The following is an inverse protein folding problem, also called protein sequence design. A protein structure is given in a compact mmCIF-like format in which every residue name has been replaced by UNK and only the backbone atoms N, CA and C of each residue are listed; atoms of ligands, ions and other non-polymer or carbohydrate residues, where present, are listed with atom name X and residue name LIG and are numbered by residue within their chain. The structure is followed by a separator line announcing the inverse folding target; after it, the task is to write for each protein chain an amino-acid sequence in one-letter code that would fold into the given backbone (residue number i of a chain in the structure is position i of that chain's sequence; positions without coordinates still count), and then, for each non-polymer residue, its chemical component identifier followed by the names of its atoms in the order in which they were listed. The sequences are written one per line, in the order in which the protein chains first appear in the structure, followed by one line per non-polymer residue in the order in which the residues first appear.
data_IF_279869188755
#
_entry.id   IF_279869188755
#
_cell.length_a   1.000
_cell.length_b   1.000
_cell.length_c   1.000
_cell.angle_alpha   90.00
_cell.angle_beta   90.00
_cell.angle_gamma   90.00
#
_symmetry.space_group_name_H-M   'P 1'
#
loop_
_entity.id
_entity.type
_entity.pdbx_description
1 polymer ?
#
# COMPACT_ATOMS: atom_id res chain seq x y z
N UNK A 1 -7.60 3.42 -18.28
CA UNK A 1 -8.64 4.62 -18.63
C UNK A 1 -8.70 5.46 -17.28
N UNK A 2 -7.86 6.11 -17.14
CA UNK A 2 -7.51 7.46 -16.00
C UNK A 2 -8.86 7.82 -15.73
N UNK A 3 -9.33 7.76 -14.55
CA UNK A 3 -10.66 7.97 -14.64
C UNK A 3 -10.38 9.67 -14.67
N UNK A 4 -11.50 10.70 -15.72
CA UNK A 4 -10.96 11.83 -15.90
C UNK A 4 -11.30 12.76 -14.60
N UNK A 5 -10.29 13.31 -14.16
CA UNK A 5 -10.26 14.77 -13.37
C UNK A 5 -11.01 16.04 -14.08
N UNK A 6 -12.09 15.49 -14.20
CA UNK A 6 -13.58 16.44 -14.60
C UNK A 6 -14.14 16.87 -13.54
N UNK A 7 -13.54 16.81 -12.55
CA UNK A 7 -13.88 17.75 -11.25
C UNK A 7 -13.40 18.18 -10.27
N UNK A 8 -11.73 18.56 -10.57
CA UNK A 8 -11.05 19.34 -10.05
C UNK A 8 -11.69 20.40 -9.33
N UNK A 9 -13.10 21.11 -10.02
CA UNK A 9 -13.65 22.17 -10.15
C UNK A 9 -14.53 21.79 -8.58
N UNK A 10 -15.13 21.03 -8.43
CA UNK A 10 -16.42 20.36 -8.18
C UNK A 10 -15.72 19.94 -6.35
N UNK A 11 -14.30 19.34 -6.80
CA UNK A 11 -13.40 18.56 -5.66
C UNK A 11 -12.73 19.62 -5.19
N UNK A 12 -12.22 21.02 -5.17
CA UNK A 12 -12.02 21.87 -4.40
C UNK A 12 -13.48 22.98 -4.36
N UNK A 13 -13.90 22.50 -4.77
CA UNK A 13 -15.26 23.69 -4.22
C UNK A 13 -16.06 22.54 -2.85
N UNK A 14 -15.77 21.16 -3.11
CA UNK A 14 -16.49 20.61 -1.60
C UNK A 14 -15.52 20.51 -0.81
N UNK A 15 -13.94 20.91 -0.98
CA UNK A 15 -13.08 20.99 0.33
C UNK A 15 -13.06 22.70 0.60
N UNK A 16 -13.34 23.42 0.33
CA UNK A 16 -13.14 24.75 0.36
C UNK A 16 -14.53 25.29 1.24
N UNK A 17 -15.56 24.68 0.42
CA UNK A 17 -16.98 25.60 0.98
C UNK A 17 -17.27 24.73 2.41
N UNK A 18 -17.13 23.62 2.87
CA UNK A 18 -17.53 23.49 4.35
C UNK A 18 -16.56 24.32 5.76
N UNK A 19 -15.41 24.70 5.10
CA UNK A 19 -14.17 25.14 5.94
C UNK A 19 -14.35 27.01 6.05
N UNK A 20 -15.31 27.40 4.78
CA UNK A 20 -15.35 28.80 4.69
C UNK A 20 -16.31 28.85 5.84
N UNK A 21 -17.56 27.95 5.53
CA UNK A 21 -18.64 28.13 6.32
C UNK A 21 -18.58 27.96 8.21
N UNK A 22 -17.35 27.84 9.00
CA UNK A 22 -16.85 27.63 10.31
C UNK A 22 -16.08 28.87 10.88
N UNK A 23 -15.83 30.03 9.73
CA UNK A 23 -15.60 31.17 9.94
C UNK A 23 -14.10 31.11 10.10
N UNK A 24 -13.39 29.95 10.31
CA UNK A 24 -11.66 29.76 10.20
C UNK A 24 -11.27 30.14 9.11
N UNK A 25 -9.87 31.15 9.20
CA UNK A 25 -9.56 31.49 7.90
C UNK A 25 -8.59 30.26 7.39
N UNK A 26 -8.90 30.49 6.00
CA UNK A 26 -8.41 29.33 5.13
C UNK A 26 -6.77 29.73 4.96
N UNK A 27 -5.78 28.51 5.60
CA UNK A 27 -4.21 29.20 5.12
C UNK A 27 -3.84 28.06 4.39
N UNK A 28 -2.80 28.13 3.72
CA UNK A 28 -2.03 27.71 2.36
C UNK A 28 -1.39 26.58 3.20
N UNK A 29 -0.66 26.82 3.92
CA UNK A 29 -0.39 24.78 4.64
C UNK A 29 -2.01 24.01 5.13
N UNK A 30 -2.78 24.64 5.50
CA UNK A 30 -3.87 23.63 6.17
C UNK A 30 -5.01 23.03 4.60
N UNK A 31 -4.88 24.01 3.67
CA UNK A 31 -4.88 23.80 2.52
C UNK A 31 -4.30 22.73 1.90
N UNK A 32 -3.30 22.63 1.22
CA UNK A 32 -2.29 22.20 0.87
C UNK A 32 -2.31 20.10 1.99
N UNK A 33 -2.46 20.59 3.17
CA UNK A 33 -2.65 19.20 4.03
C UNK A 33 -3.81 18.54 3.82
N UNK A 34 -4.78 19.10 3.27
CA UNK A 34 -6.35 18.88 3.21
C UNK A 34 -5.99 17.74 1.89
N UNK A 35 -5.61 18.31 0.81
CA UNK A 35 -5.17 17.93 -0.77
C UNK A 35 -4.58 16.75 -0.56
N UNK A 36 -2.89 17.18 -0.02
CA UNK A 36 -2.54 15.77 -0.05
C UNK A 36 -3.26 14.46 1.13
N UNK A 37 -4.08 15.04 1.60
CA UNK A 37 -4.93 13.73 2.98
C UNK A 37 -5.84 13.25 1.66
N UNK A 38 -6.63 13.79 1.14
CA UNK A 38 -7.37 13.57 0.32
C UNK A 38 -6.91 12.53 -1.35
N UNK A 39 -5.91 13.07 -1.70
CA UNK A 39 -5.55 12.45 -3.24
C UNK A 39 -4.57 11.05 -2.57
N UNK A 40 -4.33 10.93 -1.13
CA UNK A 40 -3.47 9.70 -0.65
C UNK A 40 -4.66 8.79 -0.20
N UNK A 41 -5.94 9.38 0.37
CA UNK A 41 -7.42 8.27 0.67
C UNK A 41 -7.72 8.25 -0.93
N UNK A 42 -7.97 8.81 -2.29
CA UNK A 42 -8.10 8.24 -3.31
C UNK A 42 -7.17 7.37 -3.77
N UNK A 43 -5.77 7.20 -3.48
CA UNK A 43 -4.43 6.53 -4.54
C UNK A 43 -5.28 5.25 -3.78
N UNK A 44 -5.63 5.35 -2.08
CA UNK A 44 -5.41 3.72 -1.76
C UNK A 44 -6.94 3.10 -1.78
N UNK A 45 -8.05 4.00 -2.43
CA UNK A 45 -9.26 3.51 -2.77
C UNK A 45 -8.92 2.94 -3.88
N UNK A 46 -8.26 3.33 -5.07
CA UNK A 46 -8.16 2.99 -6.39
C UNK A 46 -6.90 2.05 -6.25
N UNK A 47 -6.20 1.76 -5.32
CA UNK A 47 -5.68 0.32 -4.96
C UNK A 47 -6.25 -0.46 -4.60
N UNK A 48 -7.18 -0.80 -3.75
CA UNK A 48 -7.83 -1.62 -3.59
C UNK A 48 -9.18 -2.27 -4.81
N UNK A 49 -9.47 -1.49 -5.35
CA UNK A 49 -10.32 -1.00 -5.99
C UNK A 49 -9.84 -2.09 -6.91
N UNK A 50 -8.56 -1.64 -8.01
CA UNK A 50 -7.43 -2.51 -8.75
C UNK A 50 -7.32 -3.72 -8.22
N UNK A 51 -6.88 -3.53 -7.14
CA UNK A 51 -6.46 -5.01 -6.65
C UNK A 51 -7.75 -6.17 -6.47
N UNK A 52 -8.79 -6.01 -6.18
CA UNK A 52 -9.95 -6.63 -6.14
C UNK A 52 -10.71 -7.06 -7.66
N UNK A 53 -10.26 -5.64 -8.49
CA UNK A 53 -10.87 -6.50 -9.70
C UNK A 53 -9.57 -7.16 -10.51
N UNK A 54 -8.40 -7.28 -10.30
CA UNK A 54 -7.37 -8.15 -10.61
C UNK A 54 -7.95 -9.58 -10.64
N UNK A 55 -8.46 -9.87 -9.00
CA UNK A 55 -8.53 -11.03 -8.45
C UNK A 55 -9.85 -11.43 -9.11
N UNK A 56 -11.08 -10.51 -9.15
CA UNK A 56 -12.31 -10.64 -9.91
C UNK A 56 -12.26 -11.40 -11.28
N UNK A 57 -11.12 -10.74 -12.08
CA UNK A 57 -10.73 -11.08 -13.69
C UNK A 57 -10.11 -12.58 -13.50
N UNK A 58 -9.25 -12.92 -12.47
CA UNK A 58 -8.97 -14.14 -12.58
C UNK A 58 -9.58 -15.07 -12.18
N UNK A 59 -10.63 -14.82 -11.42
CA UNK A 59 -11.50 -15.66 -10.77
C UNK A 59 -12.45 -16.42 -11.82
N UNK A 60 -12.97 -15.43 -12.93
CA UNK A 60 -13.49 -16.07 -14.09
C UNK A 60 -13.08 -16.12 -15.11
N UNK A 61 -11.39 -16.14 -15.31
CA UNK A 61 -10.84 -16.79 -16.24
C UNK A 61 -11.25 -18.08 -16.75
N UNK A 62 -10.35 -18.60 -17.78
CA UNK A 62 -10.46 -19.81 -18.63
C UNK A 62 -9.23 -20.58 -17.80
N UNK A 63 -8.11 -19.96 -17.77
CA UNK A 63 -7.02 -20.56 -16.82
C UNK A 63 -7.22 -20.88 -15.30
N UNK A 64 -8.07 -20.01 -14.86
CA UNK A 64 -8.40 -20.17 -13.40
C UNK A 64 -9.45 -21.82 -13.49
N UNK A 65 -10.51 -21.68 -14.05
CA UNK A 65 -11.06 -22.76 -14.49
C UNK A 65 -10.50 -24.57 -14.28
N UNK A 66 -9.62 -24.01 -15.43
CA UNK A 66 -9.16 -25.73 -15.60
C UNK A 66 -7.60 -25.72 -14.63
N UNK A 67 -7.65 -24.94 -14.11
CA UNK A 67 -6.40 -25.14 -12.75
C UNK A 67 -6.32 -25.06 -11.50
N UNK A 68 -7.67 -24.54 -11.00
CA UNK A 68 -8.02 -24.27 -9.46
C UNK A 68 -9.11 -24.47 -9.49
N UNK A 69 -9.49 -24.64 -8.13
CA UNK A 69 -10.85 -24.62 -7.69
C UNK A 69 -10.64 -23.00 -6.32
N UNK A 70 -11.77 -22.50 -6.21
CA UNK A 70 -11.78 -21.70 -5.12
C UNK A 70 -12.12 -22.47 -4.13
N UNK A 71 -11.33 -21.80 -3.05
CA UNK A 71 -10.92 -21.94 -1.76
C UNK A 71 -12.26 -21.30 -0.66
N UNK A 72 -11.62 -20.05 -0.60
CA UNK A 72 -12.33 -19.13 0.24
C UNK A 72 -12.12 -17.30 -0.14
N UNK A 73 -12.26 -16.86 0.38
CA UNK A 73 -12.50 -15.11 0.07
C UNK A 73 -11.84 -14.68 1.19
N UNK A 74 -10.93 -13.49 1.43
CA UNK A 74 -9.63 -13.52 2.61
C UNK A 74 -9.39 -12.05 2.51
N UNK A 75 -9.56 -10.87 3.38
CA UNK A 75 -9.19 -9.61 3.73
C UNK A 75 -7.73 -9.98 3.73
N UNK A 76 -6.94 -9.27 3.22
CA UNK A 76 -5.59 -9.05 3.17
C UNK A 76 -5.05 -7.67 3.61
N UNK A 77 -4.52 -6.49 4.68
CA UNK A 77 -4.16 -5.91 4.87
C UNK A 77 -2.46 -5.57 4.43
N UNK A 78 -2.17 -4.67 3.74
CA UNK A 78 -0.79 -4.32 3.26
C UNK A 78 -0.65 -2.80 3.37
N UNK A 79 0.51 -2.49 4.38
CA UNK A 79 1.49 -0.69 4.67
C UNK A 79 2.06 -0.69 3.24
N UNK A 80 1.61 0.68 2.99
CA UNK A 80 1.79 1.01 1.35
C UNK A 80 2.75 2.35 2.02
N UNK A 81 3.25 3.23 0.92
CA UNK A 81 4.00 4.08 1.34
C UNK A 81 2.94 5.84 1.04
N UNK A 82 1.83 5.24 1.11
CA UNK A 82 0.60 5.90 1.25
C UNK A 82 -0.58 5.40 2.45
N UNK A 83 0.10 4.64 2.69
CA UNK A 83 -1.06 3.68 3.98
C UNK A 83 -1.53 2.50 3.89
N UNK A 84 -2.33 2.23 5.08
CA UNK A 84 -2.60 1.08 5.23
C UNK A 84 -3.72 0.80 3.84
N UNK A 85 -3.40 -0.07 3.52
CA UNK A 85 -5.10 -1.13 2.38
C UNK A 85 -5.46 -2.24 2.81
N UNK A 86 -6.86 -2.60 2.98
CA UNK A 86 -7.83 -3.56 3.49
C UNK A 86 -8.18 -4.04 1.91
N UNK A 87 -8.09 -4.98 1.13
CA UNK A 87 -8.65 -5.42 0.19
C UNK A 87 -8.81 -6.96 0.16
N UNK A 88 -9.93 -7.81 -0.92
CA UNK A 88 -10.59 -9.11 -0.25
C UNK A 88 -9.35 -9.48 -1.48
N UNK A 89 -9.35 -10.62 -1.58
CA UNK A 89 -8.77 -11.62 -2.04
C UNK A 89 -9.18 -13.37 -2.22
N UNK A 90 -8.63 -14.11 -3.24
CA UNK A 90 -9.71 -15.33 -3.23
C UNK A 90 -8.48 -16.27 -3.11
N UNK A 91 -8.33 -17.31 -2.23
CA UNK A 91 -7.41 -18.31 -2.12
C UNK A 91 -8.04 -19.33 -2.93
N UNK A 92 -7.02 -19.86 -3.92
CA UNK A 92 -7.59 -21.30 -4.55
C UNK A 92 -6.71 -22.44 -4.23
N UNK A 93 -6.58 -23.27 -4.51
CA UNK A 93 -6.31 -24.95 -3.90
C UNK A 93 -5.90 -25.24 -5.79
N UNK A 94 -4.96 -25.99 -6.11
CA UNK A 94 -4.20 -26.20 -7.43
C UNK A 94 -4.52 -27.57 -7.59
N UNK A 95 -5.55 -27.78 -8.74
CA UNK A 95 -6.22 -28.91 -9.02
C UNK A 95 -5.27 -30.18 -9.17
N UNK A 96 -4.04 -30.10 -10.06
CA UNK A 96 -2.80 -30.74 -9.89
C UNK A 96 -1.83 -31.03 -8.43
N UNK A 97 -1.07 -30.10 -8.19
CA UNK A 97 -0.62 -30.15 -6.74
C UNK A 97 -1.08 -30.13 -5.76
N UNK A 98 -2.21 -29.96 -5.32
CA UNK A 98 -3.35 -29.74 -4.42
C UNK A 98 -2.44 -28.34 -3.50
N UNK A 99 -1.65 -28.07 -3.73
CA UNK A 99 -1.18 -26.86 -2.99
C UNK A 99 -2.18 -25.65 -3.00
N UNK A 100 -2.17 -24.66 -2.19
CA UNK A 100 -2.41 -23.11 -1.89
C UNK A 100 -2.06 -22.42 -2.65
N UNK A 101 -3.19 -21.84 -3.47
CA UNK A 101 -2.43 -20.37 -4.61
C UNK A 101 -3.33 -19.41 -4.39
N UNK A 102 -2.43 -18.22 -4.25
CA UNK A 102 -3.49 -16.57 -4.27
C UNK A 102 -2.52 -16.00 -5.43
N UNK A 103 -3.67 -15.32 -6.31
CA UNK A 103 -3.26 -15.09 -7.98
C UNK A 103 -2.71 -13.67 -7.37
N UNK A 104 -3.35 -12.70 -6.28
CA UNK A 104 -3.06 -11.60 -6.10
C UNK A 104 -1.28 -11.02 -5.23
N UNK A 105 -1.10 -12.39 -4.60
CA UNK A 105 -0.25 -12.53 -4.11
C UNK A 105 1.09 -12.94 -5.05
N UNK A 106 0.97 -13.89 -5.75
CA UNK A 106 1.60 -14.44 -6.87
C UNK A 106 2.37 -13.33 -8.23
N UNK A 107 1.03 -12.49 -8.80
CA UNK A 107 1.50 -11.17 -9.29
C UNK A 107 1.84 -10.08 -8.59
N UNK A 108 2.17 -9.74 -7.28
CA UNK A 108 2.70 -8.17 -6.47
C UNK A 108 3.99 -9.18 -5.94
N UNK A 109 3.81 -10.25 -6.46
CA UNK A 109 4.97 -11.16 -5.53
C UNK A 109 5.52 -10.76 -4.22
N UNK A 110 4.30 -11.42 -3.30
CA UNK A 110 4.24 -10.92 -2.28
C UNK A 110 4.18 -12.17 -1.47
N UNK A 111 4.99 -12.50 -0.93
CA UNK A 111 4.89 -13.90 0.63
C UNK A 111 3.48 -13.25 1.52
N UNK A 112 2.79 -14.84 1.77
CA UNK A 112 1.79 -14.65 2.37
C UNK A 112 1.75 -14.00 4.10
N UNK A 113 3.05 -13.74 4.24
CA UNK A 113 3.41 -13.06 5.46
C UNK A 113 4.28 -11.72 5.85
N UNK A 114 4.25 -10.98 4.30
CA UNK A 114 4.90 -10.13 4.36
C UNK A 114 3.74 -8.83 4.89
N UNK A 115 3.59 -8.04 5.32
CA UNK A 115 2.79 -7.09 5.61
C UNK A 115 3.17 -5.54 5.07
N UNK A 116 4.53 -5.34 4.63
CA UNK A 116 5.24 -4.50 4.23
C UNK A 116 5.66 -4.17 2.76
N UNK A 117 4.92 -3.58 2.33
CA UNK A 117 5.20 -3.65 0.51
C UNK A 117 6.34 -3.23 0.26
N UNK A 118 6.64 -3.27 -0.95
CA UNK A 118 8.30 -3.14 -1.68
C UNK A 118 8.83 -1.40 -1.80
N UNK A 119 7.39 -0.93 -1.87
CA UNK A 119 7.77 0.44 -1.80
C UNK A 119 8.78 1.24 -0.51
N UNK A 120 7.51 0.60 0.62
CA UNK A 120 7.84 1.29 1.76
C UNK A 120 9.81 0.20 2.29
N UNK A 121 9.58 -0.78 1.81
CA UNK A 121 11.11 -1.70 2.09
C UNK A 121 12.18 -0.86 1.55
N UNK A 122 11.77 -0.14 0.18
CA UNK A 122 13.06 0.62 -0.60
C UNK A 122 13.30 2.09 -0.30
N UNK A 123 12.20 2.71 0.59
CA UNK A 123 12.39 3.80 1.26
C UNK A 123 12.91 3.79 2.68
N UNK A 124 12.94 2.28 3.33
CA UNK A 124 13.77 1.81 4.63
C UNK A 124 14.61 1.51 4.05
N UNK A 125 15.56 1.08 2.93
CA UNK A 125 16.74 0.72 2.10
C UNK A 125 17.74 2.13 2.31
N UNK A 126 17.18 2.95 1.59
CA UNK A 126 17.30 4.37 1.69
C UNK A 126 18.09 5.32 2.93
N UNK A 127 16.70 5.13 3.55
CA UNK A 127 16.53 5.39 5.37
C UNK A 127 17.84 4.67 5.50
N UNK A 128 18.23 3.80 5.67
CA UNK A 128 19.48 3.18 6.34
C UNK A 128 20.65 3.67 5.93
N UNK A 129 20.83 3.95 4.54
CA UNK A 129 21.86 4.44 3.83
C UNK A 129 22.29 5.41 4.28
N UNK A 130 21.74 6.44 5.16
CA UNK A 130 21.94 7.41 5.26
C UNK A 130 22.09 7.35 7.21
N UNK A 131 20.83 6.89 7.86
CA UNK A 131 20.99 7.49 9.04
C UNK A 131 22.06 5.68 9.69
N UNK A 132 21.99 4.39 8.98
CA UNK A 132 22.92 3.39 9.87
C UNK A 132 21.97 3.03 10.85
N UNK A 133 21.31 2.89 10.76
CA UNK A 133 20.53 2.93 12.32
C UNK A 133 19.26 2.17 11.89
N UNK A 134 18.94 1.08 12.18
CA UNK A 134 17.87 0.14 12.02
C UNK A 134 16.23 0.56 12.88
N UNK A 135 17.25 1.45 14.20
CA UNK A 135 15.74 1.43 15.01
C UNK A 135 15.25 3.21 14.68
N UNK A 136 16.20 4.37 14.40
CA UNK A 136 16.11 5.36 13.49
C UNK A 136 15.43 5.66 12.75
N UNK A 137 15.28 4.89 11.56
CA UNK A 137 14.74 4.08 10.34
C UNK A 137 13.47 3.73 10.47
N UNK A 138 13.48 3.11 11.57
CA UNK A 138 12.07 2.32 11.86
C UNK A 138 11.19 3.29 12.61
N UNK A 139 11.47 4.35 13.20
CA UNK A 139 11.00 6.02 13.92
C UNK A 139 9.97 6.53 12.59
N UNK A 140 11.34 7.29 11.93
CA UNK A 140 10.92 7.65 11.16
C UNK A 140 10.24 7.17 10.27
N UNK A 141 10.46 6.11 9.25
CA UNK A 141 9.25 5.66 8.45
C UNK A 141 8.05 5.27 9.09
N UNK A 142 8.09 4.73 9.87
CA UNK A 142 6.62 4.56 11.00
C UNK A 142 6.09 5.79 11.30
N UNK A 143 6.80 6.43 11.64
CA UNK A 143 5.83 8.10 12.11
C UNK A 143 5.57 8.84 10.68
N UNK A 144 6.14 8.81 9.46
CA UNK A 144 6.24 9.54 8.26
C UNK A 144 4.57 8.32 7.67
N UNK A 145 4.44 7.19 8.16
CA UNK A 145 3.28 6.22 7.52
C UNK A 145 1.92 6.62 8.47
N UNK A 146 2.69 6.58 9.78
CA UNK A 146 1.72 6.62 10.29
C UNK A 146 1.08 7.94 10.57
N UNK A 147 1.35 9.67 10.89
CA UNK A 147 1.17 10.78 10.59
C UNK A 147 0.27 10.51 9.40
N UNK A 148 0.26 10.00 8.78
CA UNK A 148 -0.66 10.08 6.82
C UNK A 148 -2.17 8.98 7.38
N UNK A 149 -2.07 8.75 8.44
CA UNK A 149 -3.52 7.96 9.13
C UNK A 149 -3.93 7.95 10.20
N UNK A 150 -3.51 8.91 11.10
CA UNK A 150 -4.05 8.72 12.48
C UNK A 150 -4.32 10.77 12.36
N UNK A 151 -4.88 10.80 13.26
CA UNK A 151 -5.94 11.90 13.45
C UNK A 151 -4.78 12.22 15.13
N UNK A 152 -4.29 11.39 16.04
CA UNK A 152 -3.57 11.49 16.96
C UNK A 152 -2.45 11.72 16.77
N UNK A 153 -1.87 12.63 17.13
CA UNK A 153 -0.50 13.13 16.75
C UNK A 153 0.46 12.64 18.10
N UNK A 154 -0.10 12.46 18.61
CA UNK A 154 0.96 11.43 20.04
C UNK A 154 1.05 10.20 20.33
N UNK A 155 1.00 9.00 19.27
CA UNK A 155 1.35 7.66 19.13
C UNK A 155 2.79 8.07 18.48
N UNK A 156 3.75 7.46 18.98
CA UNK A 156 4.68 7.16 18.57
C UNK A 156 4.72 5.80 17.59
N UNK A 157 4.66 6.21 16.53
CA UNK A 157 4.76 4.87 15.77
C UNK A 157 6.06 4.23 14.90
N UNK A 158 6.56 3.03 15.93
CA UNK A 158 8.05 3.10 15.05
C UNK A 158 7.64 1.53 14.24
N UNK A 159 8.62 1.01 13.25
CA UNK A 159 8.38 -0.13 12.39
C UNK A 159 9.50 -0.97 13.19
N UNK A 160 9.37 -2.14 14.18
CA UNK A 160 10.44 -3.09 14.86
C UNK A 160 11.42 -3.12 14.08
N UNK A 161 12.84 -2.77 14.83
CA UNK A 161 13.80 -3.61 13.97
C UNK A 161 14.32 -4.39 13.14
N UNK A 162 13.67 -5.70 13.68
CA UNK A 162 14.00 -6.99 12.84
C UNK A 162 12.84 -6.96 11.88
N UNK A 163 11.97 -6.27 12.03
CA UNK A 163 10.86 -5.83 10.34
C UNK A 163 11.82 -4.97 9.41
N UNK A 164 12.43 -3.82 10.16
CA UNK A 164 13.20 -3.19 9.33
C UNK A 164 14.61 -4.18 8.54
N UNK A 165 15.46 -4.83 9.36
CA UNK A 165 16.31 -5.79 8.82
C UNK A 165 15.79 -6.82 7.97
N UNK A 166 14.47 -7.49 7.87
CA UNK A 166 13.86 -8.40 7.16
C UNK A 166 13.58 -7.37 5.62
N UNK A 167 13.35 -6.43 5.80
CA UNK A 167 13.01 -5.13 4.58
C UNK A 167 14.30 -5.49 3.84
N UNK A 168 15.17 -4.81 4.47
CA UNK A 168 16.57 -4.38 3.71
C UNK A 168 16.88 -6.16 3.41
N UNK A 169 17.18 -7.26 3.83
CA UNK A 169 17.15 -8.76 3.53
C UNK A 169 16.77 -8.83 1.94
N UNK A 170 15.50 -8.19 1.96
CA UNK A 170 14.76 -8.50 0.75
C UNK A 170 15.21 -7.79 -0.33
N UNK A 171 15.02 -6.42 0.01
CA UNK A 171 15.54 -4.96 -1.56
C UNK A 171 16.69 -5.68 -1.43
N UNK A 172 17.96 -6.37 -0.69
CA UNK A 172 18.93 -6.55 -0.98
C UNK A 172 19.25 -7.76 -2.00
N UNK A 173 18.44 -8.85 -1.95
CA UNK A 173 18.03 -10.02 -2.60
C UNK A 173 17.82 -8.99 -4.03
N UNK A 174 16.85 -8.93 -4.47
CA UNK A 174 16.23 -8.31 -5.16
C UNK A 174 17.23 -7.38 -6.33
N UNK A 175 17.89 -5.98 -5.60
CA UNK A 175 18.73 -5.46 -6.49
C UNK A 175 19.83 -6.06 -6.90
N UNK A 176 20.21 -7.26 -6.18
CA UNK A 176 21.43 -8.44 -6.88
C UNK A 176 21.20 -9.34 -7.82
N UNK A 177 19.78 -10.05 -8.08
CA UNK A 177 19.37 -10.33 -8.91
C UNK A 177 18.59 -9.34 -10.25
N UNK A 178 18.45 -8.20 -9.91
CA UNK A 178 18.63 -7.17 -11.13
C UNK A 178 19.91 -6.90 -11.75
N UNK A 179 21.31 -6.60 -11.00
CA UNK A 179 22.07 -6.41 -11.75
C UNK A 179 23.09 -7.63 -12.13
N UNK A 180 23.11 -8.74 -11.61
CA UNK A 180 23.44 -9.84 -12.53
C UNK A 180 22.58 -10.67 -13.95
N UNK A 181 22.10 -9.69 -14.76
CA UNK A 181 21.36 -9.70 -15.53
C UNK A 181 21.90 -8.44 -16.91
N UNK A 182 23.02 -7.94 -16.46
CA UNK A 182 23.37 -7.02 -17.76
C UNK A 182 25.12 -7.40 -17.83
#
# INVERSE_FOLDING_TARGET
MIPHINNLETYLKDMLLPQASKGDAITWPRLIESMCKKTEEEIRNQLVEYLEEMDRKFRYSEDRLNKYYVKNTRKRTLVTMYGEITFRRTQYINLSTKKPYCYIDDKLGIDSRIRYTNDVAAYCFEAYADENSMIKVGKEVGNLIHAKFSLDKNDDYAIPRQTIQRMLKRVKATYIIDHHFI
#
